data_IF_395532110301
#
_entry.id   IF_395532110301
#
_cell.length_a   1.000
_cell.length_b   1.000
_cell.length_c   1.000
_cell.angle_alpha   90.00
_cell.angle_beta   90.00
_cell.angle_gamma   90.00
#
_symmetry.space_group_name_H-M   'P 1'
#
loop_
_entity.id
_entity.type
_entity.pdbx_description
1 polymer ?
#
# COMPACT_ATOMS: atom_id res chain seq x y z
N UNK A 1 -2.32 -10.73 -44.19
CA UNK A 1 -1.28 -9.84 -42.86
C UNK A 1 -1.76 -10.66 -41.28
N UNK A 2 -0.67 -11.88 -41.30
CA UNK A 2 -1.01 -12.40 -39.84
C UNK A 2 -1.24 -10.84 -38.56
N UNK A 3 -1.85 -11.12 -37.70
CA UNK A 3 -2.31 -10.23 -36.40
C UNK A 3 -1.10 -11.28 -35.82
N UNK A 4 0.27 -10.88 -35.34
CA UNK A 4 0.99 -11.51 -34.51
C UNK A 4 0.13 -11.10 -33.09
N UNK A 5 -0.51 -12.47 -32.41
CA UNK A 5 -0.75 -12.59 -31.55
C UNK A 5 -0.49 -11.68 -29.63
N UNK A 6 -0.86 -11.32 -29.55
CA UNK A 6 -0.31 -9.85 -28.64
C UNK A 6 0.35 -11.14 -27.35
N UNK A 7 1.62 -11.11 -26.83
CA UNK A 7 2.04 -11.94 -25.59
C UNK A 7 1.33 -12.22 -24.41
N UNK A 8 1.25 -13.19 -24.08
CA UNK A 8 0.51 -12.69 -22.85
C UNK A 8 1.16 -11.83 -21.42
N UNK A 9 2.54 -11.84 -21.90
CA UNK A 9 2.95 -10.69 -21.15
C UNK A 9 2.29 -9.38 -21.93
N UNK A 10 2.47 -8.99 -22.94
CA UNK A 10 1.93 -7.79 -23.43
C UNK A 10 0.33 -7.72 -23.21
N UNK A 11 -0.16 -8.88 -22.91
CA UNK A 11 -1.47 -8.35 -22.21
C UNK A 11 -1.44 -7.44 -21.19
N UNK A 12 -0.57 -8.52 -20.30
CA UNK A 12 -0.57 -7.91 -18.79
C UNK A 12 0.25 -6.27 -18.55
N UNK A 13 1.27 -5.82 -19.71
CA UNK A 13 1.64 -4.87 -19.92
C UNK A 13 0.43 -3.74 -20.36
N UNK A 14 -0.88 -4.15 -21.24
CA UNK A 14 -1.50 -3.43 -21.85
C UNK A 14 -2.33 -3.24 -20.33
N UNK A 15 -2.78 -4.50 -19.78
CA UNK A 15 -3.31 -3.97 -18.37
C UNK A 15 -3.06 -2.70 -17.45
N UNK A 16 -1.69 -3.27 -17.29
CA UNK A 16 -0.46 -1.94 -16.42
C UNK A 16 -0.99 -0.67 -16.79
N UNK A 17 -1.13 -0.41 -18.14
CA UNK A 17 -1.01 0.59 -18.64
C UNK A 17 -1.99 1.30 -18.59
N UNK A 18 -3.16 0.83 -18.47
CA UNK A 18 -4.48 1.32 -18.53
C UNK A 18 -5.06 1.24 -16.99
N UNK A 19 -4.53 0.45 -15.99
CA UNK A 19 -4.63 0.80 -14.46
C UNK A 19 -3.59 2.19 -14.59
N UNK A 20 -2.69 2.63 -14.23
CA UNK A 20 -2.11 3.69 -14.59
C UNK A 20 -2.26 4.92 -15.19
N UNK A 21 -3.78 4.88 -15.67
CA UNK A 21 -4.46 5.98 -16.25
C UNK A 21 -5.85 5.90 -15.47
N UNK A 22 -6.09 5.35 -14.33
CA UNK A 22 -7.30 5.39 -13.86
C UNK A 22 -7.47 6.13 -12.85
N UNK A 23 -8.60 7.37 -12.29
CA UNK A 23 -8.41 8.15 -11.40
C UNK A 23 -7.94 7.86 -10.01
N UNK A 24 -8.27 6.50 -9.57
CA UNK A 24 -7.36 5.84 -8.39
C UNK A 24 -6.34 6.05 -8.25
N UNK A 25 -5.63 5.13 -9.78
CA UNK A 25 -4.25 5.50 -9.41
C UNK A 25 -3.64 6.80 -9.73
N UNK A 26 -3.99 7.85 -10.56
CA UNK A 26 -3.70 9.06 -10.65
C UNK A 26 -3.64 9.69 -9.21
N UNK A 27 -5.05 9.55 -8.57
CA UNK A 27 -5.01 10.26 -7.04
C UNK A 27 -4.15 9.48 -5.89
N UNK A 28 -3.82 8.50 -5.98
CA UNK A 28 -2.89 8.18 -5.17
C UNK A 28 -1.61 8.63 -5.39
N UNK A 29 -1.25 8.60 -6.97
CA UNK A 29 -0.01 8.85 -7.09
C UNK A 29 0.64 10.48 -6.50
N UNK A 30 -1.06 11.25 -6.75
CA UNK A 30 -0.99 12.80 -6.20
C UNK A 30 -0.62 12.92 -4.77
N UNK A 31 -1.46 12.05 -4.37
CA UNK A 31 -1.71 12.41 -2.56
C UNK A 31 -0.59 11.93 -1.93
N UNK A 32 0.10 10.86 -2.54
CA UNK A 32 1.93 10.08 -2.15
C UNK A 32 2.92 11.45 -2.29
N UNK A 33 2.61 11.86 -3.71
CA UNK A 33 3.58 13.13 -3.74
C UNK A 33 2.94 14.10 -2.41
N UNK A 34 2.11 14.67 -2.32
CA UNK A 34 1.51 15.51 -1.09
C UNK A 34 2.06 14.73 0.07
N UNK A 35 1.80 13.88 -0.04
CA UNK A 35 2.76 13.56 1.89
C UNK A 35 4.22 13.64 1.94
N UNK A 36 4.70 13.67 0.51
CA UNK A 36 6.11 13.22 0.44
C UNK A 36 6.82 14.90 0.20
N UNK A 37 6.37 15.71 0.08
CA UNK A 37 6.17 16.89 -0.25
C UNK A 37 6.14 18.13 1.28
N UNK A 38 5.15 17.11 1.97
CA UNK A 38 4.57 17.90 3.65
C UNK A 38 5.87 17.54 4.44
N UNK A 39 6.54 18.74 4.86
CA UNK A 39 7.47 18.51 5.79
C UNK A 39 6.91 18.45 7.09
N UNK A 40 5.97 18.67 7.86
CA UNK A 40 5.61 18.39 8.89
C UNK A 40 5.07 16.54 8.69
N UNK A 41 4.29 16.49 7.75
CA UNK A 41 3.49 14.81 7.55
C UNK A 41 4.86 14.23 7.98
N UNK A 42 6.44 14.21 7.00
CA UNK A 42 7.30 13.83 7.04
C UNK A 42 8.09 13.39 8.56
N UNK A 43 8.13 14.50 9.30
CA UNK A 43 8.43 14.43 10.60
C UNK A 43 7.55 14.09 11.54
N UNK A 44 6.34 13.45 11.39
CA UNK A 44 5.57 12.42 11.97
C UNK A 44 5.87 11.28 11.68
N UNK A 45 5.92 10.78 10.12
CA UNK A 45 6.44 9.67 9.86
C UNK A 45 7.31 9.18 10.69
N UNK A 46 8.76 10.22 10.73
CA UNK A 46 10.16 9.94 11.25
C UNK A 46 9.39 9.60 12.86
N UNK A 47 8.89 10.38 13.53
CA UNK A 47 8.27 10.04 15.10
C UNK A 47 7.83 8.90 15.03
N UNK A 48 6.61 8.11 14.08
CA UNK A 48 5.94 7.59 14.50
C UNK A 48 7.32 6.05 14.40
N UNK A 49 7.99 5.99 13.16
CA UNK A 49 8.59 5.12 13.08
C UNK A 49 9.97 5.02 14.11
N UNK A 50 10.60 6.02 14.69
CA UNK A 50 11.06 6.01 15.65
C UNK A 50 10.77 4.96 16.69
N UNK A 51 9.57 5.74 17.27
CA UNK A 51 8.76 5.14 18.29
C UNK A 51 8.21 3.16 18.07
N UNK A 52 8.37 3.33 17.19
CA UNK A 52 7.61 2.11 15.91
C UNK A 52 9.58 1.22 16.42
N UNK A 53 10.08 1.48 16.36
CA UNK A 53 11.38 0.79 16.05
C UNK A 53 11.40 0.64 17.51
N UNK A 54 12.01 1.50 18.74
CA UNK A 54 12.00 1.16 20.01
C UNK A 54 11.26 0.07 20.42
N UNK A 55 10.15 0.19 20.31
CA UNK A 55 8.96 -0.22 20.91
C UNK A 55 9.25 -1.89 20.81
N UNK A 56 9.93 -2.28 18.88
CA UNK A 56 9.77 -3.72 19.01
C UNK A 56 11.00 -3.75 19.50
N UNK A 57 12.23 -2.79 19.52
CA UNK A 57 13.29 -3.90 20.42
C UNK A 57 13.02 -3.92 21.59
N UNK A 58 12.42 -3.02 22.41
CA UNK A 58 11.51 -3.40 24.05
C UNK A 58 11.09 -4.88 23.74
N UNK A 59 10.56 -5.02 22.71
CA UNK A 59 9.76 -6.33 22.35
C UNK A 59 10.24 -7.89 22.41
N UNK A 60 11.56 -7.66 21.64
CA UNK A 60 12.34 -8.43 21.28
C UNK A 60 13.47 -8.94 23.11
N UNK A 61 13.71 -7.85 23.30
CA UNK A 61 14.55 -8.09 24.80
C UNK A 61 13.51 -8.43 26.11
N UNK A 62 12.30 -8.51 25.66
CA UNK A 62 11.47 -8.51 26.63
C UNK A 62 10.68 -7.35 27.86
N UNK A 63 11.02 -6.17 27.45
CA UNK A 63 10.82 -5.19 27.85
C UNK A 63 10.02 -3.94 27.43
N UNK A 64 9.28 -4.75 26.66
CA UNK A 64 7.99 -3.86 25.97
C UNK A 64 7.09 -3.33 26.93
N UNK A 65 6.39 -2.28 27.33
CA UNK A 65 5.69 -1.78 28.40
C UNK A 65 3.95 -1.46 27.46
N UNK A 66 3.31 -1.56 27.99
CA UNK A 66 1.77 -1.11 27.83
C UNK A 66 2.30 0.43 27.71
N UNK A 67 2.59 1.02 28.20
CA UNK A 67 2.95 3.02 28.04
C UNK A 67 3.69 2.88 26.91
N UNK A 68 4.89 2.25 26.54
CA UNK A 68 5.07 2.29 25.39
C UNK A 68 4.38 2.20 23.85
N UNK A 69 3.71 0.93 24.29
CA UNK A 69 2.36 0.58 22.85
C UNK A 69 1.67 1.98 22.75
N UNK A 70 1.17 2.45 23.91
CA UNK A 70 0.39 3.36 23.93
C UNK A 70 0.78 4.80 23.29
N UNK A 71 2.52 4.82 23.43
CA UNK A 71 3.10 6.11 22.66
C UNK A 71 2.88 5.78 20.71
N UNK A 72 3.14 4.32 21.10
CA UNK A 72 3.34 3.87 19.44
C UNK A 72 1.61 4.62 18.90
N UNK A 73 0.60 4.31 19.19
CA UNK A 73 -0.73 3.85 18.78
C UNK A 73 -0.80 5.91 18.84
N UNK A 74 -0.27 6.36 19.81
CA UNK A 74 -1.16 7.85 19.96
C UNK A 74 0.06 8.60 18.68
N UNK A 75 1.17 8.45 18.50
CA UNK A 75 1.72 9.17 17.20
C UNK A 75 1.38 8.39 15.55
N UNK A 76 1.05 7.13 15.69
CA UNK A 76 -0.22 6.57 14.66
C UNK A 76 -1.37 7.40 14.22
N UNK A 77 -1.81 7.09 15.28
CA UNK A 77 -3.73 8.21 15.26
C UNK A 77 -2.92 9.95 15.10
N UNK A 78 -2.28 10.42 15.68
CA UNK A 78 -2.02 11.73 15.68
C UNK A 78 -1.39 11.49 13.62
N UNK A 79 -0.16 10.92 13.68
CA UNK A 79 -0.39 10.88 11.94
C UNK A 79 -1.50 10.64 10.86
N UNK A 80 -2.44 9.36 11.00
CA UNK A 80 -3.45 9.50 10.52
C UNK A 80 -4.67 10.28 10.30
N UNK A 81 -4.20 11.18 11.61
CA UNK A 81 -5.19 12.13 11.56
C UNK A 81 -5.21 13.44 10.98
N UNK A 82 -3.87 13.66 10.47
CA UNK A 82 -3.42 14.39 9.37
C UNK A 82 -4.19 14.53 8.15
N UNK A 83 -4.79 15.73 7.58
CA UNK A 83 -5.29 16.11 6.56
C UNK A 83 -4.77 15.50 5.06
N UNK A 84 -3.49 15.20 4.79
CA UNK A 84 -2.15 14.97 3.79
C UNK A 84 -1.85 13.50 4.03
N UNK A 85 -2.03 13.03 5.04
CA UNK A 85 -2.03 11.57 5.18
C UNK A 85 -3.27 11.16 5.35
N UNK A 86 -4.21 11.29 5.38
CA UNK A 86 -5.39 11.04 5.41
C UNK A 86 -6.06 11.00 4.17
N UNK A 87 -5.60 11.77 3.13
CA UNK A 87 -5.90 11.83 1.47
C UNK A 87 -5.42 11.14 1.23
N UNK A 88 -4.32 10.40 1.61
CA UNK A 88 -3.21 9.38 0.64
C UNK A 88 -3.47 7.59 1.33
N UNK A 89 -4.14 8.10 2.69
CA UNK A 89 -4.79 6.54 3.15
C UNK A 89 -6.21 6.42 2.18
N UNK A 90 -7.03 6.74 2.07
CA UNK A 90 -8.42 7.13 0.91
C UNK A 90 -7.93 6.68 -0.21
N UNK A 91 -6.87 7.25 -0.74
CA UNK A 91 -6.82 6.84 -1.90
C UNK A 91 -5.70 5.68 -1.90
N UNK A 92 -5.09 5.25 -1.41
CA UNK A 92 -4.64 3.42 -0.85
C UNK A 92 -5.52 2.62 -1.06
N UNK A 93 -6.61 2.63 -0.22
CA UNK A 93 -7.43 1.97 -0.09
C UNK A 93 -8.45 1.64 -1.34
N UNK A 94 -8.70 3.09 -2.16
CA UNK A 94 -10.01 3.01 -3.68
C UNK A 94 -8.26 2.27 -4.37
N UNK A 95 -7.59 2.71 -4.58
CA UNK A 95 -6.22 1.91 -5.29
C UNK A 95 -6.51 0.41 -5.21
N UNK A 96 -5.93 -0.07 -3.68
CA UNK A 96 -6.45 -2.08 -3.36
C UNK A 96 -7.08 -1.91 -3.74
N UNK A 97 -8.70 -1.67 -3.37
CA UNK A 97 -9.88 -2.20 -4.06
C UNK A 97 -10.09 -2.42 -5.59
N UNK A 98 -9.54 -1.35 -6.34
CA UNK A 98 -9.41 -1.35 -7.82
C UNK A 98 -8.30 -2.34 -8.00
N UNK A 99 -7.27 -2.57 -7.47
CA UNK A 99 -6.46 -4.02 -7.79
C UNK A 99 -7.06 -5.42 -7.37
N UNK A 100 -7.59 -5.54 -6.54
CA UNK A 100 -8.50 -6.60 -6.02
C UNK A 100 -9.18 -6.89 -6.78
N UNK A 101 -10.35 -5.91 -7.31
CA UNK A 101 -11.51 -6.28 -8.46
C UNK A 101 -10.46 -6.96 -9.53
N UNK A 102 -9.44 -6.24 -10.31
CA UNK A 102 -9.05 -6.65 -10.92
C UNK A 102 -8.33 -7.88 -10.83
N UNK A 103 -7.50 -8.34 -9.64
CA UNK A 103 -7.25 -10.19 -9.03
C UNK A 103 -8.48 -10.72 -9.31
N UNK A 104 -9.32 -10.40 -9.16
CA UNK A 104 -10.48 -11.35 -9.05
C UNK A 104 -11.08 -11.72 -10.47
N UNK A 105 -11.26 -10.55 -10.94
CA UNK A 105 -11.40 -11.19 -12.73
C UNK A 105 -10.76 -11.94 -14.04
N UNK A 106 -8.76 -11.56 -12.93
CA UNK A 106 -8.15 -12.74 -13.62
C UNK A 106 -7.73 -13.94 -12.93
N UNK A 107 -8.33 -14.36 -11.93
CA UNK A 107 -8.41 -15.51 -10.84
C UNK A 107 -9.70 -16.25 -11.76
N UNK A 108 -10.86 -15.78 -11.73
CA UNK A 108 -12.29 -15.98 -12.16
C UNK A 108 -11.84 -17.47 -13.46
N UNK A 109 -11.05 -17.26 -14.22
CA UNK A 109 -10.58 -18.56 -15.12
C UNK A 109 -9.84 -19.51 -14.52
N UNK A 110 -9.06 -19.17 -13.89
CA UNK A 110 -7.96 -19.78 -13.21
C UNK A 110 -8.55 -20.87 -12.24
N UNK A 111 -7.60 -22.14 -12.11
CA UNK A 111 -7.81 -22.87 -11.02
C UNK A 111 -6.85 -22.40 -9.74
N UNK A 112 -6.62 -21.35 -9.23
CA UNK A 112 -5.61 -20.81 -8.65
C UNK A 112 -5.98 -19.08 -8.83
N UNK A 113 -6.00 -18.68 -7.27
CA UNK A 113 -5.63 -17.35 -6.86
C UNK A 113 -4.38 -16.47 -7.42
N UNK A 114 -4.68 -15.93 -9.00
CA UNK A 114 -3.16 -15.19 -9.12
C UNK A 114 -2.34 -14.53 -8.45
N UNK A 115 -3.44 -13.67 -7.18
CA UNK A 115 -2.80 -12.39 -6.75
C UNK A 115 -1.95 -12.99 -5.71
N UNK A 116 -2.97 -14.18 -4.91
CA UNK A 116 -2.08 -15.13 -3.88
C UNK A 116 -1.11 -15.68 -4.52
N UNK A 117 -1.20 -16.32 -5.53
CA UNK A 117 0.07 -17.12 -5.97
C UNK A 117 1.23 -15.98 -6.70
N UNK A 118 1.11 -15.10 -7.04
CA UNK A 118 2.11 -14.09 -8.05
C UNK A 118 2.58 -13.18 -6.66
N UNK A 119 1.75 -12.43 -5.28
CA UNK A 119 1.76 -11.77 -4.54
C UNK A 119 2.44 -12.58 -3.31
N UNK A 120 2.71 -13.24 -3.54
CA UNK A 120 4.15 -13.79 -2.31
C UNK A 120 3.97 -13.64 -1.10
N UNK A 121 2.93 -13.29 -0.65
CA UNK A 121 2.54 -13.09 0.51
C UNK A 121 2.03 -14.45 1.28
N UNK A 122 3.28 -15.17 2.44
CA UNK A 122 3.34 -16.06 3.38
C UNK A 122 2.34 -17.59 2.01
N UNK A 123 3.25 -18.47 1.78
CA UNK A 123 3.38 -19.34 1.38
C UNK A 123 4.62 -20.49 2.26
N UNK A 124 4.83 -20.36 3.79
CA UNK A 124 5.35 -20.51 4.95
C UNK A 124 4.86 -20.42 6.49
#
# INVERSE_FOLDING_TARGET
MSVEQASIEDLGRELGERIARTTEYERFEEAREAVQRDEEVQAKIDEFEQLRAEFMQARETGQATNSGLQKVQAAQDELHSMPTMREFLDAQDELTDTLETVNEAISEPLAVDFGGEAGGCCQD
#
